data_IF_621848244065
#
_entry.id   IF_621848244065
#
_cell.length_a   1.000
_cell.length_b   1.000
_cell.length_c   1.000
_cell.angle_alpha   90.00
_cell.angle_beta   90.00
_cell.angle_gamma   90.00
#
_symmetry.space_group_name_H-M   'P 1'
#
loop_
_entity.id
_entity.type
_entity.pdbx_description
1 polymer ?
#
# COMPACT_ATOMS: atom_id res chain seq x y z
N UNK A 1 14.16 47.91 -27.40
CA UNK A 1 14.75 47.13 -26.26
C UNK A 1 13.11 47.18 -24.98
N UNK A 2 13.41 45.98 -25.30
CA UNK A 2 12.20 45.17 -24.44
C UNK A 2 12.91 43.86 -23.63
N UNK A 3 12.76 43.93 -22.50
CA UNK A 3 13.49 42.92 -22.03
C UNK A 3 11.73 42.38 -21.79
N UNK A 4 12.24 41.24 -22.18
CA UNK A 4 11.17 40.04 -22.12
C UNK A 4 11.79 39.06 -21.28
N UNK A 5 11.58 39.00 -20.09
CA UNK A 5 12.11 38.01 -18.94
C UNK A 5 11.45 36.80 -19.45
N UNK A 6 12.09 35.52 -19.40
CA UNK A 6 11.79 34.31 -19.41
C UNK A 6 10.78 33.41 -18.78
N UNK A 7 9.62 33.42 -18.57
CA UNK A 7 9.27 32.51 -17.70
C UNK A 7 9.65 31.14 -17.79
N UNK A 8 10.64 30.78 -16.46
CA UNK A 8 10.88 29.73 -16.25
C UNK A 8 9.67 28.67 -15.77
N UNK A 9 9.37 28.19 -16.78
CA UNK A 9 8.51 26.63 -16.37
C UNK A 9 9.07 25.68 -15.38
N UNK A 10 9.22 25.81 -14.14
CA UNK A 10 9.91 24.93 -13.29
C UNK A 10 9.11 23.37 -14.03
N UNK A 11 10.37 22.65 -14.31
CA UNK A 11 9.65 21.04 -14.39
C UNK A 11 9.09 20.71 -13.50
N UNK A 12 7.86 20.59 -13.65
CA UNK A 12 6.89 19.46 -12.62
C UNK A 12 7.61 18.50 -12.31
N UNK A 13 8.02 17.88 -11.10
CA UNK A 13 9.32 16.37 -10.43
C UNK A 13 8.00 15.42 -10.98
N UNK A 14 8.70 15.33 -12.33
CA UNK A 14 7.87 13.59 -12.56
C UNK A 14 6.85 12.55 -11.37
N UNK A 15 6.20 12.23 -11.15
CA UNK A 15 6.05 11.48 -10.45
C UNK A 15 6.66 10.16 -10.05
N UNK A 16 7.36 9.88 -9.02
CA UNK A 16 8.25 8.82 -8.64
C UNK A 16 7.27 7.65 -9.13
N UNK A 17 8.13 7.10 -10.10
CA UNK A 17 7.12 5.45 -10.44
C UNK A 17 7.98 4.24 -9.58
N UNK A 18 7.28 3.73 -8.30
CA UNK A 18 8.01 2.66 -7.74
C UNK A 18 7.57 1.28 -8.18
N UNK A 19 8.34 0.14 -7.92
CA UNK A 19 8.08 -1.15 -7.60
C UNK A 19 6.70 -1.11 -6.55
N UNK A 20 6.28 -2.60 -6.66
CA UNK A 20 5.30 -3.07 -5.60
C UNK A 20 5.82 -2.87 -3.98
N UNK A 21 6.95 -3.59 -3.70
CA UNK A 21 7.75 -3.71 -2.72
C UNK A 21 8.22 -2.52 -2.10
N UNK A 22 8.95 -1.71 -3.07
CA UNK A 22 9.61 -0.42 -3.01
C UNK A 22 8.82 0.50 -2.37
N UNK A 23 7.30 0.54 -3.25
CA UNK A 23 6.15 1.29 -3.11
C UNK A 23 5.43 1.29 -1.45
N UNK A 24 5.30 0.08 -0.56
CA UNK A 24 5.22 -0.23 0.13
C UNK A 24 6.23 0.13 1.11
N UNK A 25 7.38 0.00 1.20
CA UNK A 25 8.22 0.26 2.11
C UNK A 25 8.04 1.97 2.36
N UNK A 26 8.20 2.82 0.58
CA UNK A 26 7.74 4.25 1.29
C UNK A 26 6.82 4.65 1.92
N UNK A 27 5.69 3.83 1.52
CA UNK A 27 4.37 4.10 2.30
C UNK A 27 4.32 3.41 3.60
N UNK A 28 5.34 2.67 3.65
CA UNK A 28 5.37 2.60 5.45
C UNK A 28 6.05 3.49 6.03
N UNK A 29 6.80 3.99 5.82
CA UNK A 29 8.22 5.26 6.35
C UNK A 29 7.26 6.17 6.07
N UNK A 30 6.22 6.50 6.02
CA UNK A 30 5.28 7.95 6.01
C UNK A 30 5.77 8.65 4.58
N UNK A 31 6.51 8.43 3.57
CA UNK A 31 6.97 9.42 2.41
C UNK A 31 6.21 9.14 1.37
N UNK A 32 4.92 8.71 1.60
CA UNK A 32 4.09 8.05 -0.03
C UNK A 32 3.58 9.41 -1.05
N UNK A 33 3.54 10.70 -0.83
CA UNK A 33 3.24 11.81 -1.64
C UNK A 33 3.65 12.13 -2.91
N UNK A 34 2.67 11.89 -3.52
CA UNK A 34 2.85 11.93 -5.20
C UNK A 34 3.67 10.56 -5.63
N UNK A 35 3.56 9.24 -5.24
CA UNK A 35 3.80 8.14 -5.44
C UNK A 35 3.02 7.36 -6.34
N UNK A 36 3.39 7.12 -7.94
CA UNK A 36 2.56 5.58 -8.68
C UNK A 36 3.56 4.88 -8.47
N UNK A 37 3.03 3.59 -8.33
CA UNK A 37 2.85 2.16 -8.39
C UNK A 37 2.65 1.41 -9.56
N UNK A 38 3.70 1.15 -10.12
CA UNK A 38 3.81 -0.24 -10.93
C UNK A 38 3.47 -1.70 -10.22
N UNK A 39 2.51 -2.12 -11.04
CA UNK A 39 2.02 -3.30 -10.63
C UNK A 39 1.95 -4.32 -11.29
N UNK A 40 2.40 -4.58 -12.98
CA UNK A 40 2.97 -4.68 -13.77
C UNK A 40 2.30 -4.96 -14.80
N UNK A 41 2.36 -5.86 -16.02
CA UNK A 41 1.47 -5.45 -17.38
C UNK A 41 1.00 -4.36 -17.92
N UNK A 42 1.51 -2.87 -17.28
CA UNK A 42 1.20 -1.99 -17.53
C UNK A 42 -0.11 -1.46 -16.63
N UNK A 43 0.08 -2.08 -15.37
CA UNK A 43 -1.07 -1.51 -14.31
C UNK A 43 -0.49 -0.83 -13.51
N UNK A 44 -1.07 0.27 -13.26
CA UNK A 44 -0.53 1.70 -12.42
C UNK A 44 -1.57 1.70 -11.25
N UNK A 45 -1.13 2.05 -9.96
CA UNK A 45 -1.99 2.56 -8.73
C UNK A 45 -1.56 3.45 -8.22
N UNK A 46 -2.09 4.56 -7.97
CA UNK A 46 -2.11 5.70 -7.28
C UNK A 46 -2.89 5.93 -6.03
N UNK A 47 -2.78 7.45 -4.90
CA UNK A 47 -3.17 7.43 -3.95
C UNK A 47 -4.42 8.10 -4.33
N UNK A 48 -5.49 7.70 -4.97
CA UNK A 48 -6.78 8.42 -5.05
C UNK A 48 -7.68 7.95 -4.22
N UNK A 49 -8.57 9.09 -3.62
CA UNK A 49 -9.67 9.74 -2.92
C UNK A 49 -9.12 9.43 -1.13
N UNK A 50 -10.31 10.01 -0.38
CA UNK A 50 -10.62 10.44 1.34
C UNK A 50 -9.08 9.66 2.14
N UNK A 51 -8.96 8.19 2.09
CA UNK A 51 -8.06 7.34 2.43
C UNK A 51 -6.45 7.86 1.66
N UNK A 52 -6.36 8.26 0.78
CA UNK A 52 -5.10 8.65 0.66
C UNK A 52 -3.91 7.54 0.35
N UNK A 53 -2.77 7.64 1.31
CA UNK A 53 -1.60 6.97 0.95
C UNK A 53 -2.11 5.70 1.81
N UNK A 54 -2.62 5.76 2.80
CA UNK A 54 -3.04 4.79 3.84
C UNK A 54 -4.14 3.64 2.62
N UNK A 55 -5.10 4.24 2.26
CA UNK A 55 -6.05 3.62 1.83
C UNK A 55 -4.90 2.67 0.25
N UNK A 56 -4.02 3.65 -0.32
CA UNK A 56 -3.08 3.07 -1.32
C UNK A 56 -2.31 1.55 -0.51
N UNK A 57 -1.62 2.28 0.58
CA UNK A 57 -0.98 1.27 1.56
C UNK A 57 -2.04 -0.54 1.33
N UNK A 58 -2.91 -0.41 1.75
CA UNK A 58 -3.67 -1.18 2.02
C UNK A 58 -3.78 -2.27 1.10
N UNK A 59 -4.10 -1.72 -0.27
CA UNK A 59 -4.19 -1.88 -1.94
C UNK A 59 -3.44 -2.90 -2.07
N UNK A 60 -2.17 -2.41 -1.77
CA UNK A 60 -0.74 -2.81 -2.73
C UNK A 60 -0.52 -4.26 -1.82
N UNK A 61 -0.61 -3.76 -0.44
CA UNK A 61 -0.26 -4.88 0.71
C UNK A 61 -1.07 -6.36 0.42
N UNK A 62 -2.60 -6.16 0.21
CA UNK A 62 -3.82 -7.12 -0.43
C UNK A 62 -3.30 -7.31 -2.03
N UNK A 63 -2.72 -6.80 -2.71
CA UNK A 63 -2.44 -7.09 -3.81
C UNK A 63 -1.02 -8.08 -3.81
N UNK A 64 -0.39 -7.96 -3.59
CA UNK A 64 1.12 -8.50 -2.88
C UNK A 64 0.66 -9.91 -1.97
N UNK A 65 -0.22 -10.01 -1.53
CA UNK A 65 -0.41 -11.49 -0.68
C UNK A 65 -1.51 -12.36 -1.87
N UNK A 66 -2.68 -11.76 -2.31
CA UNK A 66 -2.38 -12.16 -3.46
C UNK A 66 -1.55 -12.76 -5.19
N UNK A 67 -0.81 -12.25 -4.97
CA UNK A 67 0.26 -12.39 -6.15
C UNK A 67 0.82 -13.78 -5.34
N UNK A 68 0.84 -13.96 -3.63
CA UNK A 68 1.99 -14.83 -3.05
C UNK A 68 1.34 -15.85 -3.51
N UNK A 69 -0.77 -16.19 -2.93
CA UNK A 69 -1.63 -17.09 -2.82
C UNK A 69 -1.57 -17.38 -4.36
N UNK A 70 -1.75 -16.89 -5.63
CA UNK A 70 -1.66 -17.29 -6.58
C UNK A 70 -0.43 -18.02 -7.23
N UNK A 71 0.52 -17.53 -6.77
CA UNK A 71 1.97 -18.36 -7.21
C UNK A 71 2.09 -19.89 -6.45
N UNK A 72 1.63 -19.66 -5.39
CA UNK A 72 1.79 -21.11 -4.94
C UNK A 72 2.99 -21.25 -3.89
N UNK A 73 3.10 -19.76 -3.25
CA UNK A 73 4.44 -19.47 -3.05
C UNK A 73 4.15 -19.03 -1.21
N UNK A 74 2.62 -18.97 -1.03
CA UNK A 74 2.22 -18.37 0.07
C UNK A 74 2.58 -19.19 1.30
N UNK A 75 3.86 -19.08 2.24
CA UNK A 75 3.77 -19.43 3.74
C UNK A 75 3.32 -17.84 4.48
N UNK A 76 1.61 -17.28 4.62
CA UNK A 76 1.23 -16.58 5.00
C UNK A 76 1.67 -15.81 6.21
N UNK A 77 2.40 -16.95 7.37
CA UNK A 77 3.16 -16.54 8.34
C UNK A 77 3.46 -15.01 8.27
N UNK A 78 4.75 -14.36 7.09
CA UNK A 78 5.35 -13.50 6.82
C UNK A 78 4.72 -12.48 6.37
N UNK A 79 3.12 -12.30 6.06
CA UNK A 79 2.47 -11.40 5.85
C UNK A 79 1.64 -11.01 6.81
N UNK A 80 2.06 -11.62 8.08
CA UNK A 80 0.81 -11.36 9.19
C UNK A 80 1.10 -9.96 9.68
N UNK A 81 0.83 -9.16 9.29
CA UNK A 81 0.77 -7.75 9.57
C UNK A 81 1.38 -7.75 11.18
N UNK A 82 2.79 -7.15 11.37
CA UNK A 82 3.68 -6.83 12.99
C UNK A 82 1.98 -7.07 14.11
N UNK A 83 2.31 -8.08 14.29
CA UNK A 83 1.17 -7.91 15.19
C UNK A 83 0.87 -6.93 16.69
N UNK A 84 0.39 -5.79 15.91
CA UNK A 84 -0.58 -5.20 16.73
C UNK A 84 -0.93 -6.34 17.66
N UNK A 85 -0.67 -6.43 18.81
CA UNK A 85 -1.76 -7.16 19.75
C UNK A 85 -2.65 -6.37 20.15
N UNK A 86 -3.92 -7.11 18.85
CA UNK A 86 -5.10 -6.67 19.22
C UNK A 86 -6.16 -6.59 20.82
N UNK A 87 -5.67 -5.95 21.41
CA UNK A 87 -6.95 -5.93 22.49
C UNK A 87 -8.01 -5.91 22.43
N UNK A 88 -8.46 -7.06 22.50
CA UNK A 88 -10.10 -7.62 22.08
C UNK A 88 -10.77 -8.05 23.41
N UNK A 89 -11.65 -6.96 23.56
CA UNK A 89 -12.29 -6.97 24.39
C UNK A 89 -13.06 -8.76 24.67
N UNK A 90 -12.84 -9.01 26.28
CA UNK A 90 -13.17 -10.38 26.85
C UNK A 90 -14.65 -10.80 25.69
N UNK A 91 -15.94 -10.14 25.46
CA UNK A 91 -16.81 -10.65 24.60
C UNK A 91 -16.65 -10.73 23.46
N UNK A 92 -15.86 -10.28 22.66
CA UNK A 92 -15.48 -10.34 21.33
C UNK A 92 -14.34 -11.87 21.19
N UNK A 93 -13.40 -12.21 22.55
CA UNK A 93 -12.44 -12.95 22.38
C UNK A 93 -13.20 -14.51 22.29
N UNK A 94 -14.82 -14.20 23.29
CA UNK A 94 -15.83 -15.45 22.93
C UNK A 94 -16.18 -15.67 22.21
N UNK A 95 -16.83 -15.12 21.04
CA UNK A 95 -17.07 -15.15 19.68
C UNK A 95 -16.34 -15.85 18.96
N UNK A 96 -15.21 -15.05 18.89
CA UNK A 96 -13.86 -15.82 18.01
C UNK A 96 -13.69 -17.03 18.31
N UNK A 97 -13.43 -17.51 19.08
CA UNK A 97 -13.27 -18.44 19.67
C UNK A 97 -14.17 -19.75 19.71
N UNK A 98 -15.36 -19.43 19.68
CA UNK A 98 -16.74 -19.99 19.47
C UNK A 98 -16.89 -20.37 17.62
N UNK A 99 -16.32 -19.39 16.95
CA UNK A 99 -16.61 -19.87 15.06
C UNK A 99 -15.18 -20.73 14.60
N UNK A 100 -13.93 -20.30 15.26
CA UNK A 100 -12.80 -21.12 15.42
C UNK A 100 -13.00 -22.96 15.72
N UNK A 101 -14.28 -23.23 16.29
CA UNK A 101 -14.34 -24.67 16.70
C UNK A 101 -15.17 -25.73 15.74
N UNK A 102 -15.75 -25.06 15.07
CA UNK A 102 -16.36 -25.91 13.83
C UNK A 102 -15.50 -26.31 12.47
N UNK A 103 -15.36 -27.62 13.49
CA UNK A 103 -14.28 -28.54 12.43
C UNK A 103 -14.52 -29.86 12.54
#
# INVERSE_FOLDING_TARGET
MADGSPMRASPASAPQVLGLDEAIRVLEAGAGDDITVDLGDGRIARSEGARGNEGLLQRLRGHKMMLALASGAADLSRFSAASRSLVVAPAVQEILDAAGQRH
#
